data_IF_420790653869
#
_entry.id   IF_420790653869
#
_cell.length_a   1.000
_cell.length_b   1.000
_cell.length_c   1.000
_cell.angle_alpha   90.00
_cell.angle_beta   90.00
_cell.angle_gamma   90.00
#
_symmetry.space_group_name_H-M   'P 1'
#
loop_
_entity.id
_entity.type
_entity.pdbx_description
1 polymer ?
#
# COMPACT_ATOMS: atom_id res chain seq x y z
N UNK A 1 -53.49 45.79 -18.90
CA UNK A 1 -53.09 46.97 -18.13
C UNK A 1 -52.30 46.35 -16.64
N UNK A 2 -50.70 46.35 -16.83
CA UNK A 2 -49.95 46.02 -15.64
C UNK A 2 -50.28 46.46 -14.73
N UNK A 3 -49.89 46.29 -13.38
CA UNK A 3 -49.99 47.16 -12.03
C UNK A 3 -48.81 47.76 -11.84
N UNK A 4 -48.57 48.97 -11.68
CA UNK A 4 -47.52 49.92 -11.27
C UNK A 4 -47.29 49.83 -10.38
N UNK A 5 -46.66 48.48 -9.24
CA UNK A 5 -46.25 48.40 -8.19
C UNK A 5 -45.07 48.72 -7.86
N UNK A 6 -44.88 50.52 -7.90
CA UNK A 6 -43.89 50.79 -7.93
C UNK A 6 -44.00 51.84 -6.90
N UNK A 7 -44.26 51.95 -5.37
CA UNK A 7 -44.42 53.23 -4.65
C UNK A 7 -43.07 53.19 -3.88
N UNK A 8 -42.55 54.20 -3.23
CA UNK A 8 -41.31 53.84 -2.54
C UNK A 8 -41.24 53.15 -1.17
N UNK A 9 -40.46 52.31 -1.23
CA UNK A 9 -40.34 51.45 -0.36
C UNK A 9 -39.88 52.13 0.84
N UNK A 10 -41.27 51.80 1.46
CA UNK A 10 -41.06 52.43 2.82
C UNK A 10 -39.48 51.88 3.75
N UNK A 11 -39.05 52.93 4.60
CA UNK A 11 -37.90 52.47 5.81
C UNK A 11 -38.22 51.41 6.34
N UNK A 12 -38.68 50.68 6.76
CA UNK A 12 -39.29 49.52 7.13
C UNK A 12 -38.79 48.29 6.69
N UNK A 13 -39.44 48.23 4.81
CA UNK A 13 -39.44 47.69 4.02
C UNK A 13 -38.11 46.99 3.56
N UNK A 14 -37.35 48.09 3.99
CA UNK A 14 -35.69 48.40 3.19
C UNK A 14 -35.09 47.64 4.04
N UNK A 15 -35.41 48.05 5.39
CA UNK A 15 -34.73 47.25 6.62
C UNK A 15 -34.69 45.88 6.81
N UNK A 16 -35.88 45.10 6.34
CA UNK A 16 -36.22 44.24 6.12
C UNK A 16 -35.60 43.20 4.84
N UNK A 17 -35.26 43.70 3.82
CA UNK A 17 -34.96 43.33 3.04
C UNK A 17 -33.21 42.97 3.70
N UNK A 18 -32.86 44.19 3.93
CA UNK A 18 -31.50 44.24 4.17
C UNK A 18 -30.87 42.73 4.93
N UNK A 19 -32.29 42.99 6.15
CA UNK A 19 -31.69 42.09 7.11
C UNK A 19 -32.11 40.60 6.99
N UNK A 20 -33.00 39.84 5.76
CA UNK A 20 -33.15 38.94 5.25
C UNK A 20 -31.79 38.76 4.75
N UNK A 21 -31.38 39.60 3.42
CA UNK A 21 -30.47 39.58 3.22
C UNK A 21 -28.70 38.78 3.72
N UNK A 22 -28.55 39.87 4.98
CA UNK A 22 -27.60 39.61 5.69
C UNK A 22 -27.55 38.16 6.35
N UNK A 23 -28.88 37.58 6.83
CA UNK A 23 -29.38 36.55 7.45
C UNK A 23 -29.10 35.16 6.12
N UNK A 24 -29.36 35.53 4.82
CA UNK A 24 -29.08 34.79 3.67
C UNK A 24 -27.47 34.79 3.51
N UNK A 25 -26.82 35.83 3.62
CA UNK A 25 -25.57 35.93 3.18
C UNK A 25 -24.11 34.98 4.64
N UNK A 26 -24.89 35.19 5.61
CA UNK A 26 -24.55 34.61 6.81
C UNK A 26 -24.46 33.06 6.83
N UNK A 27 -25.60 32.21 6.43
CA UNK A 27 -26.03 30.98 5.86
C UNK A 27 -25.11 30.84 4.87
N UNK A 28 -25.13 31.50 4.30
CA UNK A 28 -24.49 30.80 2.73
C UNK A 28 -22.64 30.54 3.46
N UNK A 29 -22.29 31.64 4.14
CA UNK A 29 -20.78 31.77 4.64
C UNK A 29 -20.53 30.26 5.45
N UNK A 30 -21.44 29.95 6.77
CA UNK A 30 -21.41 29.10 7.73
C UNK A 30 -21.45 28.06 6.43
N UNK A 31 -22.59 27.48 5.21
CA UNK A 31 -22.18 26.26 4.66
C UNK A 31 -20.98 26.22 4.03
N UNK A 32 -20.55 26.89 3.11
CA UNK A 32 -19.21 27.26 2.56
C UNK A 32 -18.28 26.97 3.88
N UNK A 33 -17.95 27.52 4.89
CA UNK A 33 -16.92 27.22 5.87
C UNK A 33 -17.37 25.26 6.60
N UNK A 34 -18.23 25.03 6.64
CA UNK A 34 -18.50 23.49 6.80
C UNK A 34 -18.10 22.64 5.52
N UNK A 35 -18.39 23.20 4.48
CA UNK A 35 -17.20 22.64 3.43
C UNK A 35 -16.03 22.34 3.14
N UNK A 36 -15.46 23.60 3.22
CA UNK A 36 -13.93 24.19 3.85
C UNK A 36 -13.83 23.35 4.60
N UNK A 37 -14.30 22.97 5.90
CA UNK A 37 -13.87 22.00 6.73
C UNK A 37 -13.65 21.17 6.29
N UNK A 38 -15.01 20.29 5.79
CA UNK A 38 -14.84 19.23 6.00
C UNK A 38 -13.42 18.54 4.51
N UNK A 39 -13.38 19.90 3.82
CA UNK A 39 -12.42 19.28 2.57
C UNK A 39 -10.88 18.97 3.17
N UNK A 40 -10.69 20.02 4.08
CA UNK A 40 -9.71 19.71 4.94
C UNK A 40 -9.24 18.91 5.94
N UNK A 41 -10.21 18.21 6.50
CA UNK A 41 -10.48 17.01 7.22
C UNK A 41 -10.04 15.63 6.47
N UNK A 42 -10.34 15.61 5.43
CA UNK A 42 -10.55 14.91 4.57
C UNK A 42 -8.88 14.62 4.04
N UNK A 43 -8.49 15.78 3.25
CA UNK A 43 -7.44 16.05 3.10
C UNK A 43 -6.19 15.91 4.08
N UNK A 44 -6.19 16.25 5.19
CA UNK A 44 -5.70 15.68 6.52
C UNK A 44 -5.58 14.62 6.32
N UNK A 45 -6.53 13.35 6.77
CA UNK A 45 -6.86 12.25 6.99
C UNK A 45 -6.17 11.38 5.43
N UNK A 46 -6.08 11.98 4.60
CA UNK A 46 -5.83 11.39 3.16
C UNK A 46 -4.05 11.68 3.23
N UNK A 47 -3.28 12.84 3.83
CA UNK A 47 -2.53 12.88 4.04
C UNK A 47 -1.12 11.78 4.93
N UNK A 48 -2.22 11.90 5.77
CA UNK A 48 -1.52 10.61 7.04
C UNK A 48 -1.65 9.54 6.39
N UNK A 49 -2.63 8.45 5.84
CA UNK A 49 -3.09 7.66 5.01
C UNK A 49 -1.85 7.21 3.77
N UNK A 50 -0.98 8.51 3.22
CA UNK A 50 -0.49 8.70 2.04
C UNK A 50 0.97 8.21 3.20
N UNK A 51 1.42 9.03 3.91
CA UNK A 51 2.21 9.16 4.95
C UNK A 51 2.68 7.55 5.13
N UNK A 52 1.63 6.57 5.48
CA UNK A 52 1.90 5.70 6.43
C UNK A 52 2.22 4.52 5.31
N UNK A 53 1.24 5.00 3.91
CA UNK A 53 1.51 3.53 2.92
C UNK A 53 2.90 3.56 2.47
N UNK A 54 3.35 4.80 2.26
CA UNK A 54 4.60 5.45 1.79
C UNK A 54 5.82 4.40 2.69
N UNK A 55 5.35 4.92 4.05
CA UNK A 55 6.37 4.13 4.97
C UNK A 55 6.58 3.22 4.85
N UNK A 56 5.36 1.92 4.70
CA UNK A 56 5.49 0.83 4.56
C UNK A 56 6.03 0.29 3.48
N UNK A 57 5.61 0.82 2.30
CA UNK A 57 6.31 0.72 1.29
C UNK A 57 7.70 0.46 1.39
N UNK A 58 8.65 1.91 1.34
CA UNK A 58 9.51 1.96 1.58
C UNK A 58 10.60 0.54 2.99
N UNK A 59 9.51 0.59 3.93
CA UNK A 59 10.72 -0.83 5.02
C UNK A 59 10.37 -2.05 4.09
N UNK A 60 8.97 -2.44 3.23
CA UNK A 60 9.09 -3.69 2.34
C UNK A 60 10.17 -3.45 1.31
N UNK A 61 10.38 -2.59 0.71
CA UNK A 61 11.74 -2.60 -0.48
C UNK A 61 13.03 -2.89 0.48
N UNK A 62 13.30 -1.66 1.32
CA UNK A 62 14.36 -2.46 2.01
C UNK A 62 14.16 -3.73 2.52
N UNK A 63 13.70 -4.51 2.94
CA UNK A 63 13.60 -5.69 3.48
C UNK A 63 13.68 -6.84 2.74
N UNK A 64 13.30 -6.62 1.34
CA UNK A 64 13.05 -7.03 0.27
C UNK A 64 14.60 -6.86 -0.65
N UNK A 65 14.83 -5.55 -0.49
CA UNK A 65 16.37 -5.31 -0.81
C UNK A 65 17.91 -6.02 0.23
N UNK A 66 17.34 -6.12 1.08
CA UNK A 66 18.12 -6.72 2.03
C UNK A 66 18.42 -8.37 2.12
N UNK A 67 17.33 -9.22 2.12
CA UNK A 67 17.14 -10.16 1.67
C UNK A 67 17.95 -10.78 0.44
N UNK A 68 18.14 -10.13 -0.55
CA UNK A 68 18.59 -10.26 -1.65
C UNK A 68 19.88 -9.63 -1.80
N UNK A 69 20.67 -9.34 -0.99
CA UNK A 69 21.99 -8.78 -0.66
C UNK A 69 22.64 -9.71 -0.20
N UNK A 70 21.73 -10.24 1.05
CA UNK A 70 21.99 -11.35 1.95
C UNK A 70 22.44 -12.65 0.90
N UNK A 71 21.21 -13.17 0.49
CA UNK A 71 21.16 -14.02 -0.70
C UNK A 71 22.53 -14.14 -1.35
N UNK A 72 22.96 -12.76 -2.04
CA UNK A 72 23.78 -12.23 -2.84
C UNK A 72 25.27 -12.86 -1.90
N UNK A 73 25.19 -12.48 -0.99
CA UNK A 73 26.37 -12.73 -0.21
C UNK A 73 26.21 -14.00 0.42
N UNK A 74 25.78 -14.38 0.64
CA UNK A 74 25.62 -16.36 0.50
C UNK A 74 26.28 -16.79 -0.40
N UNK A 75 25.79 -16.51 -1.69
CA UNK A 75 26.05 -16.82 -3.11
C UNK A 75 27.77 -16.95 -3.08
N UNK A 76 28.04 -15.43 -3.12
CA UNK A 76 29.67 -15.22 -3.50
C UNK A 76 30.44 -16.43 -2.25
N UNK A 77 30.28 -16.09 -0.96
CA UNK A 77 31.08 -17.17 0.12
C UNK A 77 30.62 -18.89 -0.15
N UNK A 78 29.77 -18.91 -0.66
CA UNK A 78 29.64 -20.21 -1.46
C UNK A 78 30.31 -20.62 -2.53
N UNK A 79 30.72 -19.97 -3.24
CA UNK A 79 31.73 -19.91 -4.47
C UNK A 79 33.21 -19.68 -4.03
N UNK A 80 33.77 -19.54 -3.09
CA UNK A 80 34.63 -18.94 -1.99
C UNK A 80 35.15 -20.30 -1.74
N UNK A 81 34.10 -21.28 -1.13
CA UNK A 81 33.89 -22.49 -0.20
C UNK A 81 34.04 -23.31 -0.77
N UNK A 82 33.51 -23.20 -2.75
CA UNK A 82 34.11 -24.62 -3.57
C UNK A 82 35.43 -24.22 -3.86
N UNK A 83 35.58 -23.07 -4.14
CA UNK A 83 37.23 -23.16 -4.80
C UNK A 83 37.70 -23.72 -3.49
N UNK A 84 37.48 -23.50 -2.29
CA UNK A 84 38.45 -24.54 -1.29
C UNK A 84 38.58 -25.91 -1.31
N UNK A 85 36.94 -26.37 -1.53
CA UNK A 85 37.03 -27.31 -1.43
C UNK A 85 37.75 -28.07 -2.92
N UNK A 86 37.95 -27.43 -3.96
CA UNK A 86 38.86 -27.50 -5.24
C UNK A 86 40.52 -27.73 -4.86
N UNK A 87 40.83 -27.68 -3.60
CA UNK A 87 42.04 -27.47 -3.01
C UNK A 87 42.50 -26.49 -3.43
N UNK A 88 41.99 -25.12 -3.74
CA UNK A 88 42.90 -23.63 -3.63
C UNK A 88 43.04 -23.24 -2.64
N UNK A 89 44.06 -22.42 -2.11
CA UNK A 89 44.98 -21.99 -0.93
C UNK A 89 43.91 -20.33 -0.46
N UNK A 90 44.24 -20.26 0.63
CA UNK A 90 43.18 -18.99 0.79
C UNK A 90 44.01 -17.50 0.52
N UNK A 91 45.31 -17.63 0.19
CA UNK A 91 46.06 -16.46 -0.62
C UNK A 91 45.66 -16.84 -1.98
N UNK A 92 45.67 -17.45 -2.62
CA UNK A 92 45.14 -17.44 -4.24
C UNK A 92 43.43 -16.99 -4.37
N UNK A 93 43.14 -17.69 -3.31
CA UNK A 93 41.14 -17.16 -3.23
C UNK A 93 41.52 -15.37 -2.88
N UNK A 94 42.04 -15.25 -2.19
CA UNK A 94 42.15 -13.48 -2.22
C UNK A 94 42.65 -12.72 -3.01
N UNK A 95 43.48 -13.30 -3.82
CA UNK A 95 44.09 -12.93 -4.89
C UNK A 95 43.49 -13.10 -6.40
N UNK A 96 42.46 -13.99 -6.42
CA UNK A 96 41.51 -14.06 -7.50
C UNK A 96 40.46 -13.05 -7.56
N UNK A 97 39.78 -12.69 -6.11
CA UNK A 97 38.27 -11.77 -5.95
C UNK A 97 39.09 -10.75 -5.11
N UNK A 98 39.86 -10.02 -5.25
CA UNK A 98 41.27 -8.82 -4.82
C UNK A 98 40.47 -8.45 -3.19
N UNK A 99 40.26 -9.55 -2.65
CA UNK A 99 40.66 -9.20 -0.70
C UNK A 99 41.50 -9.91 -0.41
N UNK A 100 41.54 -9.45 1.17
CA UNK A 100 42.40 -9.49 1.83
C UNK A 100 42.53 -11.51 2.82
N UNK A 101 43.46 -11.77 2.25
CA UNK A 101 43.54 -12.93 2.69
C UNK A 101 42.50 -13.59 4.42
N UNK A 102 42.69 -12.41 5.32
CA UNK A 102 41.83 -12.66 6.49
C UNK A 102 40.93 -12.84 5.95
N UNK A 103 40.38 -11.64 5.07
CA UNK A 103 38.51 -11.89 5.07
C UNK A 103 38.01 -12.65 4.15
N UNK A 104 38.81 -13.31 3.22
CA UNK A 104 39.18 -14.26 2.15
C UNK A 104 38.60 -15.53 3.40
N UNK A 105 39.86 -15.76 4.28
CA UNK A 105 39.27 -16.57 5.00
C UNK A 105 38.36 -17.02 6.30
N UNK A 106 37.81 -15.18 6.39
CA UNK A 106 36.90 -15.14 7.17
C UNK A 106 35.51 -15.84 6.57
N UNK A 107 35.26 -15.68 5.43
CA UNK A 107 34.34 -15.73 4.45
C UNK A 107 34.12 -17.56 4.41
N UNK A 108 35.12 -18.09 3.82
CA UNK A 108 35.40 -19.31 3.77
C UNK A 108 34.70 -20.27 4.93
N UNK A 109 35.50 -19.91 6.14
CA UNK A 109 35.61 -20.50 7.22
C UNK A 109 33.92 -20.45 7.87
N UNK A 110 33.36 -19.04 7.90
CA UNK A 110 32.34 -19.04 8.05
C UNK A 110 31.24 -19.92 7.14
N UNK A 111 30.92 -19.96 6.22
CA UNK A 111 30.18 -20.82 5.11
C UNK A 111 30.48 -22.37 5.64
N UNK A 112 31.85 -22.70 5.59
CA UNK A 112 31.83 -24.24 6.06
C UNK A 112 31.46 -24.32 7.34
N UNK A 113 31.02 -23.45 8.76
CA UNK A 113 30.90 -23.54 9.97
C UNK A 113 29.01 -23.61 9.76
N UNK A 114 28.88 -22.79 8.77
CA UNK A 114 27.51 -22.61 8.71
C UNK A 114 26.97 -23.62 7.98
N UNK A 115 27.51 -24.69 7.17
CA UNK A 115 26.76 -25.68 6.43
C UNK A 115 27.17 -26.98 7.18
N UNK A 116 28.29 -27.16 7.91
CA UNK A 116 28.39 -28.33 8.65
C UNK A 116 26.77 -28.52 9.62
N UNK A 117 26.35 -26.95 9.98
CA UNK A 117 25.28 -27.02 10.84
C UNK A 117 23.42 -27.22 10.17
N UNK A 118 23.58 -27.06 8.88
CA UNK A 118 22.50 -26.74 7.79
C UNK A 118 22.39 -28.15 6.78
N UNK A 119 21.50 -28.43 6.71
CA UNK A 119 21.32 -29.50 5.60
C UNK A 119 21.58 -29.47 4.19
N UNK A 120 21.67 -30.44 3.19
CA UNK A 120 22.22 -30.46 2.29
C UNK A 120 21.70 -29.63 0.97
N UNK A 121 21.75 -28.39 0.60
CA UNK A 121 21.83 -28.23 -1.00
C UNK A 121 21.53 -28.89 -2.02
N UNK A 122 20.15 -28.08 -2.90
CA UNK A 122 19.73 -28.63 -3.76
C UNK A 122 19.88 -27.88 -4.88
N UNK A 123 20.79 -28.75 -5.53
CA UNK A 123 21.02 -28.38 -6.82
C UNK A 123 20.36 -27.44 -7.68
N UNK A 124 20.41 -26.53 -8.04
CA UNK A 124 19.88 -25.90 -9.61
C UNK A 124 20.24 -25.91 -10.86
N UNK A 125 19.83 -27.28 -11.41
CA UNK A 125 20.47 -27.26 -12.82
C UNK A 125 19.72 -26.17 -13.57
N UNK A 126 20.62 -25.19 -14.12
CA UNK A 126 19.86 -24.42 -15.18
C UNK A 126 19.23 -25.16 -16.28
N UNK A 127 18.43 -24.86 -17.04
CA UNK A 127 17.63 -25.02 -18.36
C UNK A 127 17.18 -23.61 -18.63
N UNK A 128 18.37 -23.28 -20.26
CA UNK A 128 18.12 -21.92 -20.92
C UNK A 128 17.71 -22.90 -22.16
N UNK A 129 16.70 -22.60 -22.77
CA UNK A 129 16.34 -22.91 -23.76
C UNK A 129 14.30 -22.39 -24.49
N UNK A 130 15.18 -21.09 -25.03
CA UNK A 130 14.44 -20.46 -26.30
C UNK A 130 13.32 -20.58 -26.63
N UNK A 131 12.19 -19.15 -27.01
CA UNK A 131 11.16 -19.42 -27.75
C UNK A 131 10.05 -18.24 -28.00
N UNK A 132 10.14 -17.49 -29.24
CA UNK A 132 8.67 -16.41 -29.40
C UNK A 132 8.19 -15.23 -29.01
N UNK A 133 9.02 -14.16 -30.34
CA UNK A 133 7.77 -13.14 -30.52
C UNK A 133 6.95 -13.23 -31.60
N UNK A 134 5.97 -12.41 -30.83
CA UNK A 134 5.02 -12.13 -32.27
C UNK A 134 3.77 -11.23 -31.70
N UNK A 135 3.82 -9.96 -31.09
CA UNK A 135 3.46 -8.84 -32.31
C UNK A 135 1.75 -8.38 -32.11
N UNK A 136 1.18 -7.66 -31.68
CA UNK A 136 0.26 -6.67 -32.34
C UNK A 136 -1.29 -7.39 -31.89
N UNK A 137 -2.15 -7.08 -31.61
CA UNK A 137 -3.06 -5.44 -32.08
C UNK A 137 -4.16 -4.68 -31.26
N UNK A 138 -4.28 -3.64 -31.37
CA UNK A 138 -4.52 -2.58 -30.20
C UNK A 138 -6.22 -2.46 -30.82
N UNK A 139 -7.11 -2.49 -29.67
CA UNK A 139 -8.77 -1.64 -30.01
C UNK A 139 -9.00 -1.11 -29.05
N UNK A 140 -9.16 0.71 -28.88
CA UNK A 140 -9.67 1.59 -28.93
C UNK A 140 -11.46 1.73 -28.75
N UNK A 141 -12.05 1.19 -27.53
CA UNK A 141 -13.18 2.08 -27.36
C UNK A 141 -13.63 1.48 -26.25
N UNK A 142 -14.35 3.39 -26.01
CA UNK A 142 -14.96 3.99 -24.74
C UNK A 142 -15.82 5.18 -25.50
N UNK A 143 -16.71 5.05 -25.02
CA UNK A 143 -18.34 4.98 -23.94
C UNK A 143 -19.21 4.92 -23.71
N UNK A 144 -20.06 4.44 -23.10
CA UNK A 144 -21.44 4.94 -22.74
C UNK A 144 -22.06 4.73 -21.59
N UNK A 145 -22.57 5.75 -20.82
CA UNK A 145 -23.56 5.76 -19.78
C UNK A 145 -24.73 5.22 -19.72
N UNK A 146 -25.48 4.51 -18.91
CA UNK A 146 -26.92 4.75 -18.04
C UNK A 146 -27.11 3.97 -16.96
N UNK A 147 -27.56 3.80 -16.08
CA UNK A 147 -28.76 3.85 -14.97
C UNK A 147 -29.68 2.56 -15.51
N UNK A 148 -29.55 1.62 -14.44
CA UNK A 148 -30.96 1.74 -13.40
C UNK A 148 -31.41 0.08 -13.26
N UNK A 149 -30.93 0.38 -11.87
CA UNK A 149 -32.79 -0.54 -11.04
C UNK A 149 -32.65 -2.32 -11.06
N UNK A 150 -32.74 -3.13 -10.57
CA UNK A 150 -33.55 -3.48 -10.14
C UNK A 150 -33.13 -4.40 -8.51
N UNK A 151 -34.38 -4.24 -7.66
CA UNK A 151 -34.25 -5.19 -6.50
C UNK A 151 -34.14 -6.93 -6.24
N UNK A 152 -33.01 -6.47 -5.41
CA UNK A 152 -33.33 -7.88 -4.76
C UNK A 152 -32.93 -8.44 -3.54
N UNK A 153 -34.43 -8.25 -2.12
CA UNK A 153 -33.96 -8.95 -0.99
C UNK A 153 -33.16 -10.68 -1.27
N UNK A 154 -32.67 -11.14 -0.29
CA UNK A 154 -33.51 -12.18 0.37
C UNK A 154 -32.46 -12.24 1.81
N UNK A 155 -32.20 -13.33 3.39
CA UNK A 155 -33.61 -13.62 3.44
C UNK A 155 -33.25 -14.08 4.95
N UNK A 156 -34.28 -13.81 5.66
CA UNK A 156 -34.28 -14.15 7.32
C UNK A 156 -34.06 -16.75 7.64
N UNK A 157 -32.34 -16.72 7.81
CA UNK A 157 -32.48 -17.99 8.23
C UNK A 157 -32.33 -17.57 9.72
N UNK A 158 -32.37 -18.33 10.59
CA UNK A 158 -33.01 -19.18 10.87
C UNK A 158 -33.47 -19.46 12.81
N UNK A 159 -34.77 -19.93 12.46
CA UNK A 159 -35.23 -20.75 13.76
C UNK A 159 -34.66 -22.10 14.42
N UNK A 160 -33.99 -21.87 15.52
CA UNK A 160 -34.39 -23.31 16.31
C UNK A 160 -33.35 -23.83 17.51
N UNK A 161 -33.48 -23.32 18.59
CA UNK A 161 -33.46 -24.70 19.73
C UNK A 161 -31.93 -24.41 20.84
N UNK A 162 -32.28 -23.97 21.96
CA UNK A 162 -31.68 -25.30 23.43
C UNK A 162 -30.66 -24.69 24.14
N UNK A 163 -30.90 -23.99 25.16
CA UNK A 163 -31.00 -24.58 26.87
C UNK A 163 -29.30 -25.08 27.05
N UNK A 164 -28.88 -24.02 27.71
CA UNK A 164 -27.90 -24.25 28.89
C UNK A 164 -27.81 -23.01 29.65
N UNK A 165 -27.65 -23.65 31.29
CA UNK A 165 -27.80 -22.40 32.16
C UNK A 165 -26.30 -21.83 32.69
N UNK A 166 -26.35 -20.86 33.44
CA UNK A 166 -25.18 -20.27 33.95
C UNK A 166 -25.27 -18.89 34.62
N UNK A 167 -25.82 -19.26 36.23
CA UNK A 167 -26.11 -18.32 36.98
C UNK A 167 -24.90 -17.45 37.49
N UNK A 168 -24.52 -16.01 37.27
CA UNK A 168 -23.66 -15.34 38.23
C UNK A 168 -24.52 -14.07 38.73
N UNK A 169 -25.10 -14.45 39.86
CA UNK A 169 -25.46 -12.65 40.95
C UNK A 169 -23.97 -12.12 40.84
N UNK A 170 -24.15 -10.78 40.52
CA UNK A 170 -23.33 -9.90 41.32
C UNK A 170 -24.29 -8.37 41.35
N UNK A 171 -24.49 -7.48 42.70
CA UNK A 171 -25.30 -6.75 43.00
C UNK A 171 -25.00 -6.93 44.72
#
# INVERSE_FOLDING_TARGET
MTPSNGGPVSARERARRANAKRLSDAQLRLKNQEQDLISYFDATRDEQKINDDVTTKIERLRRDAEAKLDAARERRAEALAELKKRGETYATIAALVDLSVPEATRLVKSTMASRATGRPDVRSAEEDDSGGSSSTEGSFESPRASTSTASAEPSVDGDAGADGEGARSIA
#
